data_IF_272972474905
#
_entry.id   IF_272972474905
#
_cell.length_a   1.000
_cell.length_b   1.000
_cell.length_c   1.000
_cell.angle_alpha   90.00
_cell.angle_beta   90.00
_cell.angle_gamma   90.00
#
_symmetry.space_group_name_H-M   'P 1'
#
loop_
_entity.id
_entity.type
_entity.pdbx_description
1 polymer ?
#
# COMPACT_ATOMS: atom_id res chain seq x y z
N UNK A 1 1.18 -4.10 11.47
CA UNK A 1 0.10 -4.79 12.19
C UNK A 1 1.25 -6.04 12.54
N UNK A 2 1.78 -6.48 13.80
CA UNK A 2 2.20 -7.95 13.82
C UNK A 2 1.60 -8.93 13.68
N UNK A 3 -0.29 -9.12 13.97
CA UNK A 3 -0.64 -10.31 13.48
C UNK A 3 -0.98 -10.64 12.08
N UNK A 4 -0.47 -9.60 11.38
CA UNK A 4 -0.10 -9.76 9.87
C UNK A 4 0.71 -10.17 9.24
N UNK A 5 1.41 -11.33 8.71
CA UNK A 5 2.36 -11.87 8.62
C UNK A 5 2.80 -11.58 7.27
N UNK A 6 2.27 -10.65 5.97
CA UNK A 6 2.30 -10.10 4.92
C UNK A 6 2.54 -8.94 5.45
N UNK A 7 2.40 -8.05 6.34
CA UNK A 7 2.62 -7.14 6.73
C UNK A 7 3.69 -7.00 7.40
N UNK A 8 4.05 -7.69 8.25
CA UNK A 8 5.43 -8.15 9.15
C UNK A 8 6.78 -8.55 8.20
N UNK A 9 6.35 -9.49 6.61
CA UNK A 9 7.28 -9.62 5.58
C UNK A 9 7.26 -8.47 4.74
N UNK A 10 6.05 -7.51 4.56
CA UNK A 10 6.18 -6.08 3.39
C UNK A 10 7.71 -5.19 4.49
N UNK A 11 6.88 -5.07 5.66
CA UNK A 11 8.09 -3.96 6.47
C UNK A 11 9.03 -4.41 6.58
N UNK A 12 10.20 -6.13 6.22
CA UNK A 12 11.24 -6.50 6.72
C UNK A 12 11.63 -6.09 5.71
N UNK A 13 11.28 -6.20 4.39
CA UNK A 13 11.77 -5.79 2.64
C UNK A 13 11.89 -4.43 2.86
N UNK A 14 11.00 -3.44 3.07
CA UNK A 14 11.32 -2.23 3.10
C UNK A 14 12.27 -1.58 3.98
N UNK A 15 12.67 -2.15 5.27
CA UNK A 15 13.57 -1.81 6.04
C UNK A 15 15.10 -2.35 5.51
N UNK A 16 15.14 -3.43 4.77
CA UNK A 16 15.99 -3.51 4.17
C UNK A 16 16.57 -3.04 3.08
N UNK A 17 15.56 -2.41 2.21
CA UNK A 17 15.86 -1.75 1.42
C UNK A 17 16.32 -0.52 1.65
N UNK A 18 15.78 0.40 2.62
CA UNK A 18 16.16 0.89 3.24
C UNK A 18 17.65 1.13 4.07
N UNK A 19 18.11 0.53 4.86
CA UNK A 19 19.63 -0.21 5.22
C UNK A 19 20.18 -0.03 3.96
N UNK A 20 20.32 -0.73 2.62
CA UNK A 20 20.89 -0.71 1.59
C UNK A 20 20.96 0.28 0.22
N UNK A 21 20.43 1.29 1.43
CA UNK A 21 19.84 2.51 0.17
C UNK A 21 20.43 3.99 1.04
N UNK A 22 20.50 4.14 2.30
CA UNK A 22 20.98 4.66 3.13
C UNK A 22 19.67 5.60 3.60
N UNK A 23 19.00 5.23 3.62
CA UNK A 23 17.20 5.66 3.92
C UNK A 23 17.22 5.65 5.97
N UNK A 24 16.99 6.37 6.57
CA UNK A 24 16.53 6.60 7.66
C UNK A 24 15.30 6.04 7.89
N UNK A 25 14.68 5.25 8.55
CA UNK A 25 13.38 4.59 8.98
C UNK A 25 13.08 4.70 11.04
N UNK A 26 11.80 5.06 10.46
CA UNK A 26 10.98 4.86 12.11
C UNK A 26 10.23 4.34 11.88
N UNK A 27 9.85 3.06 12.90
CA UNK A 27 8.85 1.96 13.26
C UNK A 27 7.50 2.36 14.09
N UNK A 28 6.49 2.16 13.55
CA UNK A 28 5.76 2.17 15.10
C UNK A 28 4.76 1.30 14.83
N UNK A 29 4.67 0.06 15.67
CA UNK A 29 3.77 -0.78 15.78
C UNK A 29 2.14 -0.78 15.91
N UNK A 30 0.93 -1.59 15.33
CA UNK A 30 -0.40 -1.77 15.55
C UNK A 30 -0.72 -2.87 16.30
N UNK A 31 -1.44 -3.02 16.78
CA UNK A 31 -2.26 -4.00 16.87
C UNK A 31 -3.94 -4.03 16.69
N UNK A 32 -4.70 -2.89 16.88
CA UNK A 32 -5.67 -2.76 16.25
C UNK A 32 -5.72 -1.72 15.67
N UNK A 33 -6.91 -1.30 15.03
CA UNK A 33 -7.39 0.20 13.83
C UNK A 33 -7.88 1.30 15.14
N UNK A 34 -8.02 1.14 16.50
CA UNK A 34 -7.96 2.12 17.06
C UNK A 34 -6.26 2.78 17.75
N UNK A 35 -5.32 1.80 17.34
CA UNK A 35 -3.86 2.34 17.71
C UNK A 35 -3.30 2.92 16.64
N UNK A 36 -4.11 3.28 15.15
CA UNK A 36 -3.58 3.66 14.01
C UNK A 36 -3.27 5.08 14.22
N UNK A 37 -3.96 6.09 14.48
CA UNK A 37 -3.88 7.23 14.65
C UNK A 37 -3.30 8.10 15.71
N UNK A 38 -3.49 6.97 16.77
CA UNK A 38 -1.73 7.17 17.48
C UNK A 38 -0.47 6.76 17.16
N UNK A 39 -0.13 5.82 16.47
CA UNK A 39 1.20 5.19 16.09
C UNK A 39 1.69 6.42 14.73
N UNK A 40 0.57 6.79 14.20
CA UNK A 40 0.81 8.08 12.99
C UNK A 40 1.47 9.37 13.92
N UNK A 41 0.73 9.64 14.50
CA UNK A 41 0.56 10.65 15.62
C UNK A 41 2.45 11.05 16.49
N UNK A 42 2.55 9.09 16.27
CA UNK A 42 4.17 9.26 17.43
C UNK A 42 4.82 9.42 16.17
N UNK A 43 4.98 9.08 15.07
CA UNK A 43 5.98 9.15 14.08
C UNK A 43 5.99 10.57 12.92
N UNK A 44 4.82 11.57 13.08
CA UNK A 44 5.00 12.18 12.07
C UNK A 44 5.41 13.70 12.37
N UNK A 45 6.15 13.85 13.25
CA UNK A 45 7.09 14.99 13.27
C UNK A 45 8.92 14.47 13.17
N UNK A 46 8.63 13.06 13.26
CA UNK A 46 10.06 12.69 12.80
C UNK A 46 10.56 12.25 11.32
N UNK A 47 9.23 12.33 10.40
CA UNK A 47 9.42 11.16 9.22
C UNK A 47 9.40 12.47 7.78
N UNK A 48 9.65 12.51 6.91
CA UNK A 48 8.83 12.94 5.63
C UNK A 48 7.94 12.54 5.05
N UNK A 49 7.87 11.08 4.78
CA UNK A 49 6.36 10.37 4.37
C UNK A 49 6.68 9.16 4.59
N UNK A 50 5.35 8.49 5.18
CA UNK A 50 4.98 7.46 5.52
C UNK A 50 4.95 6.29 4.61
N UNK A 51 5.15 4.93 5.14
CA UNK A 51 5.17 4.01 4.42
C UNK A 51 4.05 2.78 5.02
N UNK A 52 3.13 2.26 4.44
CA UNK A 52 2.37 0.98 4.69
C UNK A 52 2.46 0.10 3.95
N UNK A 53 2.44 -1.29 4.41
CA UNK A 53 2.43 -2.42 3.74
C UNK A 53 0.88 -2.89 3.97
N UNK A 54 0.78 -3.83 2.78
CA UNK A 54 -0.90 -4.35 2.62
C UNK A 54 -0.88 -4.85 4.21
N UNK A 55 -1.89 -3.91 4.79
CA UNK A 55 -2.63 -4.77 6.17
C UNK A 55 -4.17 -4.14 6.41
N UNK A 56 -4.81 -5.26 6.85
CA UNK A 56 -6.31 -4.78 6.72
C UNK A 56 -7.10 -4.44 7.89
N UNK A 57 -5.35 -4.17 9.20
CA UNK A 57 -6.22 -3.52 10.65
C UNK A 57 -5.78 -1.51 10.02
N UNK A 58 -4.61 -1.25 9.21
CA UNK A 58 -4.20 0.07 9.07
C UNK A 58 -5.41 0.43 7.80
N UNK A 59 -5.79 -0.63 6.94
CA UNK A 59 -6.98 -0.59 5.54
C UNK A 59 -7.69 0.46 6.43
N UNK A 60 -8.35 -0.46 7.76
CA UNK A 60 -9.46 0.11 8.01
C UNK A 60 -9.31 0.96 8.75
N UNK A 61 -8.81 1.51 9.52
CA UNK A 61 -8.19 2.83 10.20
C UNK A 61 -7.82 3.92 9.12
N UNK A 62 -7.81 3.56 7.65
CA UNK A 62 -7.20 4.73 6.55
C UNK A 62 -7.59 5.88 6.77
N UNK A 63 -8.66 6.23 7.12
CA UNK A 63 -9.08 7.43 7.88
C UNK A 63 -8.84 8.68 8.49
N UNK A 64 -8.57 7.77 9.42
CA UNK A 64 -7.85 8.45 10.76
C UNK A 64 -6.52 8.59 10.60
N UNK A 65 -5.55 7.40 9.90
CA UNK A 65 -4.23 7.90 9.32
C UNK A 65 -4.46 8.84 8.58
N UNK A 66 -4.74 8.77 7.61
CA UNK A 66 -5.08 10.09 6.59
C UNK A 66 -5.13 11.24 7.45
N UNK A 67 -6.18 11.64 8.13
CA UNK A 67 -5.69 12.85 9.13
C UNK A 67 -4.83 13.11 9.32
N UNK A 68 -4.10 12.55 9.86
CA UNK A 68 -2.73 12.69 10.65
C UNK A 68 -2.04 12.99 9.54
N UNK A 69 -1.61 12.11 8.63
CA UNK A 69 -0.35 12.60 7.64
C UNK A 69 -0.97 14.08 7.04
N UNK A 70 -2.12 14.40 6.33
CA UNK A 70 -2.89 15.22 5.55
C UNK A 70 -2.27 16.22 6.28
N UNK A 71 -2.98 16.59 7.55
CA UNK A 71 -2.56 17.81 9.14
C UNK A 71 -1.07 17.90 9.00
N UNK A 72 -0.08 16.98 8.96
CA UNK A 72 1.19 17.84 8.97
C UNK A 72 1.98 17.30 7.27
N UNK A 73 1.21 17.84 6.31
CA UNK A 73 1.53 17.37 4.87
C UNK A 73 2.69 16.20 4.73
N UNK A 74 2.39 15.32 4.98
CA UNK A 74 2.76 13.92 4.87
C UNK A 74 2.17 12.90 4.06
N UNK A 75 3.11 12.90 2.54
CA UNK A 75 2.45 11.94 1.75
C UNK A 75 2.39 9.83 2.78
N UNK A 76 1.23 9.82 2.48
CA UNK A 76 1.18 7.90 2.55
C UNK A 76 1.80 6.92 1.34
N UNK A 77 2.36 6.18 1.25
CA UNK A 77 2.87 5.37 0.66
C UNK A 77 2.39 4.30 0.77
N UNK A 78 1.49 3.52 0.29
CA UNK A 78 0.71 2.17 0.04
C UNK A 78 1.50 1.19 -0.33
N UNK A 79 0.91 -0.42 0.15
CA UNK A 79 0.81 -1.65 -0.82
C UNK A 79 -0.13 -1.66 -1.24
N UNK A 80 -1.52 -0.99 -1.46
CA UNK A 80 -2.45 -1.82 -2.41
C UNK A 80 -3.26 -0.80 -2.84
N UNK A 81 -3.66 -0.93 -3.99
CA UNK A 81 -4.65 0.17 -4.61
C UNK A 81 -5.91 1.08 -3.73
N UNK A 82 -6.17 -0.21 -3.10
CA UNK A 82 -7.84 0.23 -2.54
C UNK A 82 -7.25 1.27 -1.51
N UNK A 83 -5.87 1.25 -1.07
CA UNK A 83 -5.38 2.16 0.31
C UNK A 83 -5.31 3.99 -0.79
N UNK A 84 -5.01 3.33 -1.76
CA UNK A 84 -4.65 5.06 -2.64
C UNK A 84 -6.28 5.61 -3.23
N UNK A 85 -7.58 4.30 -3.40
CA UNK A 85 -8.39 5.08 -3.57
C UNK A 85 -8.98 5.61 -2.37
N UNK A 86 -8.81 4.98 -0.74
CA UNK A 86 -9.12 5.51 0.25
C UNK A 86 -8.32 6.96 0.62
N UNK A 87 -7.47 7.12 -0.07
CA UNK A 87 -7.14 8.98 -0.13
C UNK A 87 -5.26 9.16 0.23
N UNK A 88 -4.61 7.69 -0.12
CA UNK A 88 -3.24 7.11 0.11
C UNK A 88 -2.30 8.19 -0.66
N UNK A 89 -1.35 8.64 -0.88
CA UNK A 89 -1.03 8.91 -2.00
C UNK A 89 -0.34 8.41 -3.25
N UNK A 90 -0.24 7.15 -3.06
CA UNK A 90 0.69 6.43 -4.39
C UNK A 90 0.92 4.72 -4.04
N UNK A 91 1.34 3.97 -5.06
CA UNK A 91 1.42 2.72 -4.78
C UNK A 91 2.00 2.29 -6.32
N UNK A 92 3.11 1.36 -5.47
CA UNK A 92 3.34 0.34 -6.79
C UNK A 92 3.28 -0.80 -5.54
N UNK A 93 1.82 -1.51 -5.86
CA UNK A 93 1.27 -2.51 -4.75
C UNK A 93 1.09 -3.55 -5.25
N UNK A 94 -0.31 -3.91 -4.42
CA UNK A 94 -1.18 -4.97 -5.54
C UNK A 94 -2.33 -4.53 -6.01
N UNK A 95 -2.71 -4.64 -7.52
CA UNK A 95 -4.32 -4.50 -7.75
C UNK A 95 -4.72 -5.84 -7.84
N UNK A 96 -5.76 -5.41 -6.69
CA UNK A 96 -6.62 -6.27 -6.47
C UNK A 96 -7.93 -6.73 -7.66
N UNK A 97 -7.96 -5.95 -8.51
CA UNK A 97 -9.10 -5.98 -9.69
C UNK A 97 -8.26 -7.38 -10.61
N UNK A 98 -6.77 -6.77 -10.98
CA UNK A 98 -6.15 -8.08 -11.51
C UNK A 98 -5.82 -9.70 -10.87
N UNK A 99 -5.59 -9.49 -9.23
CA UNK A 99 -5.84 -10.86 -8.11
C UNK A 99 -7.06 -11.28 -8.47
N UNK A 100 -8.05 -10.73 -8.41
CA UNK A 100 -9.89 -11.12 -8.94
C UNK A 100 -9.89 -11.84 -9.82
N UNK A 101 -9.54 -11.67 -11.21
CA UNK A 101 -9.47 -11.89 -12.58
C UNK A 101 -8.59 -13.18 -12.26
N UNK A 102 -7.05 -13.14 -12.30
CA UNK A 102 -6.30 -14.48 -12.40
C UNK A 102 -6.52 -15.42 -11.00
N UNK A 103 -7.25 -15.11 -10.05
CA UNK A 103 -7.68 -16.17 -9.04
C UNK A 103 -9.33 -16.96 -9.59
N UNK A 104 -10.33 -15.86 -10.61
CA UNK A 104 -11.18 -16.67 -11.19
C UNK A 104 -10.85 -17.82 -11.85
N UNK A 105 -10.05 -17.57 -13.29
CA UNK A 105 -8.82 -17.87 -14.29
C UNK A 105 -8.49 -19.57 -13.32
N UNK A 106 -7.50 -19.14 -12.19
CA UNK A 106 -7.37 -20.76 -11.65
C UNK A 106 -8.55 -21.79 -11.30
N UNK A 107 -9.89 -21.03 -10.63
CA UNK A 107 -10.71 -21.56 -10.29
C UNK A 107 -11.37 -22.72 -11.88
N UNK A 108 -11.33 -21.71 -12.67
CA UNK A 108 -11.90 -21.75 -14.16
C UNK A 108 -11.32 -23.55 -14.34
N UNK A 109 -9.90 -23.42 -14.39
CA UNK A 109 -8.96 -24.29 -14.77
C UNK A 109 -9.42 -25.67 -14.21
N UNK A 110 -9.46 -25.20 -12.83
CA UNK A 110 -9.88 -26.82 -11.91
C UNK A 110 -11.59 -26.96 -11.95
N UNK A 111 -12.17 -25.97 -12.30
CA UNK A 111 -13.79 -26.40 -12.93
C UNK A 111 -13.40 -27.29 -14.03
N UNK A 112 -12.68 -26.96 -15.05
CA UNK A 112 -12.96 -27.60 -16.09
C UNK A 112 -11.93 -28.91 -16.42
N UNK A 113 -11.54 -29.47 -15.21
CA UNK A 113 -10.66 -30.60 -14.99
C UNK A 113 -9.32 -30.86 -14.34
N UNK A 114 -9.16 -29.81 -14.47
CA UNK A 114 -7.63 -29.71 -14.01
C UNK A 114 -7.16 -30.17 -12.01
N UNK A 115 -6.16 -30.77 -11.74
CA UNK A 115 -6.60 -30.85 -10.22
C UNK A 115 -5.56 -29.84 -10.02
N UNK A 116 -5.80 -30.13 -8.56
CA UNK A 116 -5.45 -28.97 -7.46
C UNK A 116 -3.89 -29.16 -7.74
N UNK A 117 -3.21 -30.08 -7.69
CA UNK A 117 -1.84 -30.76 -7.91
C UNK A 117 -1.38 -29.95 -8.88
N UNK A 118 -1.57 -30.16 -10.13
CA UNK A 118 -1.43 -29.37 -11.36
C UNK A 118 -1.87 -27.86 -11.43
N UNK A 119 -2.47 -26.78 -10.28
CA UNK A 119 -2.90 -25.77 -9.74
C UNK A 119 -1.66 -25.19 -8.73
N UNK A 120 -0.77 -24.98 -9.69
CA UNK A 120 0.00 -24.24 -7.89
C UNK A 120 -0.13 -22.96 -7.90
N UNK A 121 0.72 -22.68 -6.36
CA UNK A 121 0.33 -21.40 -5.94
C UNK A 121 0.77 -20.27 -7.27
N UNK A 122 0.12 -19.03 -8.00
CA UNK A 122 0.59 -18.07 -8.38
C UNK A 122 0.75 -16.49 -7.70
N UNK A 123 1.64 -16.48 -8.50
CA UNK A 123 1.91 -14.94 -7.69
C UNK A 123 1.09 -13.81 -8.65
N UNK A 124 1.08 -12.63 -8.27
CA UNK A 124 -0.23 -11.88 -8.79
C UNK A 124 0.68 -11.55 -10.30
N UNK A 125 -0.11 -11.09 -11.75
CA UNK A 125 0.98 -11.14 -12.77
C UNK A 125 1.05 -9.41 -13.08
N UNK A 126 0.53 -8.71 -12.39
CA UNK A 126 0.71 -7.04 -12.34
C UNK A 126 0.35 -6.13 -11.35
N UNK A 127 0.90 -5.49 -10.93
CA UNK A 127 0.77 -4.92 -9.45
C UNK A 127 0.51 -3.14 -10.25
N UNK A 128 -0.37 -2.70 -9.57
CA UNK A 128 -1.16 -1.36 -9.56
C UNK A 128 -0.37 -0.44 -9.41
N UNK A 129 -0.05 0.71 -10.74
CA UNK A 129 0.84 1.70 -10.75
C UNK A 129 0.00 3.12 -10.89
N UNK A 130 -0.31 3.63 -9.11
CA UNK A 130 -1.54 4.68 -8.94
C UNK A 130 -0.94 5.68 -8.26
N UNK A 131 -1.43 7.39 -8.66
CA UNK A 131 -0.72 7.82 -7.84
C UNK A 131 -2.52 9.38 -7.59
N UNK A 132 -2.74 9.41 -6.40
CA UNK A 132 -4.02 9.65 -6.07
C UNK A 132 -3.38 11.75 -6.07
N UNK A 133 -3.88 12.40 -7.37
CA UNK A 133 -3.95 13.36 -7.92
C UNK A 133 -4.55 14.54 -6.96
N UNK A 134 -5.28 14.24 -5.91
CA UNK A 134 -6.44 15.05 -5.17
C UNK A 134 -5.56 15.29 -3.95
N UNK A 135 -5.02 14.24 -3.31
CA UNK A 135 -3.76 14.02 -2.17
C UNK A 135 -2.41 14.67 -2.93
N UNK A 136 -1.73 14.58 -3.88
CA UNK A 136 -0.88 15.23 -4.70
C UNK A 136 -0.69 16.61 -4.13
N UNK A 137 -2.16 17.25 -4.31
CA UNK A 137 -2.59 18.71 -4.56
C UNK A 137 -2.67 18.97 -3.80
N UNK A 138 -3.49 18.76 -2.37
CA UNK A 138 -3.52 18.80 -0.99
C UNK A 138 -2.35 18.98 -0.45
N UNK A 139 -1.74 18.03 -0.60
CA UNK A 139 -0.19 18.12 0.24
C UNK A 139 1.20 19.08 -0.74
N UNK A 140 0.41 19.59 -1.61
CA UNK A 140 1.57 20.33 -2.85
C UNK A 140 2.37 19.69 -3.49
N UNK A 141 2.44 18.50 -3.82
CA UNK A 141 3.57 17.74 -4.05
C UNK A 141 3.41 17.75 -5.71
N UNK A 142 4.12 17.78 -6.40
CA UNK A 142 4.06 18.25 -8.08
C UNK A 142 4.79 16.60 -8.57
N UNK A 143 3.48 16.17 -9.53
CA UNK A 143 3.56 14.34 -10.07
C UNK A 143 4.64 14.87 -11.20
N UNK A 144 6.22 14.74 -11.41
CA UNK A 144 6.60 14.41 -12.29
C UNK A 144 6.02 13.85 -13.79
N UNK A 145 6.33 14.42 -14.89
CA UNK A 145 5.88 14.12 -16.07
C UNK A 145 5.77 12.53 -16.33
N UNK A 146 7.18 12.25 -16.38
CA UNK A 146 7.48 10.53 -16.48
C UNK A 146 6.86 9.92 -15.23
N UNK A 147 6.43 10.32 -14.55
CA UNK A 147 5.33 9.58 -13.69
C UNK A 147 4.01 9.85 -13.55
N UNK A 148 3.42 10.71 -14.73
CA UNK A 148 2.37 11.32 -14.78
C UNK A 148 2.06 10.07 -16.26
N UNK A 149 3.20 9.88 -17.24
CA UNK A 149 3.02 8.85 -18.22
C UNK A 149 3.01 7.15 -17.91
N UNK A 150 3.88 6.98 -16.61
CA UNK A 150 4.00 5.68 -16.19
C UNK A 150 3.07 5.34 -15.08
N UNK A 151 1.97 6.01 -14.59
CA UNK A 151 1.40 5.61 -13.51
C UNK A 151 0.06 5.87 -13.90
N UNK A 152 -0.88 5.36 -13.25
CA UNK A 152 -2.96 5.81 -12.97
C UNK A 152 -3.19 6.84 -12.49
N UNK A 153 -3.34 8.10 -12.63
CA UNK A 153 -3.91 9.10 -12.28
C UNK A 153 -5.07 8.84 -11.92
N UNK A 154 -5.35 8.97 -10.59
CA UNK A 154 -6.52 9.15 -9.65
C UNK A 154 -7.07 10.34 -8.82
N UNK A 155 -8.51 10.82 -9.56
CA UNK A 155 -9.07 11.77 -8.89
C UNK A 155 -8.74 12.95 -9.77
N UNK A 156 -8.53 12.68 -11.01
CA UNK A 156 -8.32 14.11 -12.02
C UNK A 156 -9.76 14.90 -12.53
#
# INVERSE_FOLDING_TARGET
NTSEINSVTGIERAKKYCDEHGIAYKEATVTGTADVQQAAASLVNDVDAFFTPNDNTVASAMAAYLQVANDAGKPIYCGADSMVNDGGFATVGIDYDVLGVQTGEMIERIVNGATVADTPVEQIAQYAKMINVATAKQLGIEIPQDKQEEFQLLGE
#
